data_IF_930731135503
#
_entry.id   IF_930731135503
#
_cell.length_a   1.000
_cell.length_b   1.000
_cell.length_c   1.000
_cell.angle_alpha   90.00
_cell.angle_beta   90.00
_cell.angle_gamma   90.00
#
_symmetry.space_group_name_H-M   'P 1'
#
loop_
_entity.id
_entity.type
_entity.pdbx_description
1 polymer ?
#
# COMPACT_ATOMS: atom_id res chain seq x y z
N UNK A 1 -11.87 -74.82 -67.42
CA UNK A 1 -11.73 -75.52 -66.39
C UNK A 1 -11.20 -74.36 -65.53
N UNK A 2 -12.26 -73.90 -64.88
CA UNK A 2 -11.83 -72.70 -63.63
C UNK A 2 -11.36 -73.00 -62.35
N UNK A 3 -10.10 -72.37 -61.67
CA UNK A 3 -9.50 -72.61 -60.51
C UNK A 3 -9.63 -71.81 -59.54
N UNK A 4 -10.90 -71.86 -58.56
CA UNK A 4 -10.77 -71.11 -57.82
C UNK A 4 -9.77 -71.02 -56.41
N UNK A 5 -9.19 -69.53 -57.07
CA UNK A 5 -8.35 -69.36 -55.65
C UNK A 5 -9.08 -68.72 -54.90
N UNK A 6 -8.87 -69.65 -53.61
CA UNK A 6 -9.04 -68.62 -52.53
C UNK A 6 -8.35 -68.09 -51.69
N UNK A 7 -8.30 -66.87 -50.96
CA UNK A 7 -7.32 -65.91 -50.66
C UNK A 7 -7.22 -66.14 -49.51
N UNK A 8 -6.52 -66.48 -48.70
CA UNK A 8 -5.64 -66.72 -47.47
C UNK A 8 -6.12 -65.75 -45.92
N UNK A 9 -6.89 -65.79 -45.50
CA UNK A 9 -7.30 -64.75 -44.30
C UNK A 9 -6.66 -64.64 -43.66
N UNK A 10 -6.03 -63.62 -43.27
CA UNK A 10 -4.97 -62.71 -42.32
C UNK A 10 -5.76 -62.54 -41.22
N UNK A 11 -6.10 -63.24 -40.68
CA UNK A 11 -6.26 -62.89 -38.86
C UNK A 11 -5.26 -62.07 -38.31
N UNK A 12 -4.91 -60.95 -38.46
CA UNK A 12 -4.36 -59.54 -37.33
C UNK A 12 -4.57 -60.18 -35.65
N UNK A 13 -3.80 -60.31 -35.06
CA UNK A 13 -3.89 -60.67 -33.96
C UNK A 13 -3.78 -59.52 -32.98
N UNK A 14 -4.52 -58.24 -32.28
CA UNK A 14 -3.74 -57.10 -31.69
C UNK A 14 -3.57 -57.76 -30.29
N UNK A 15 -2.45 -58.08 -29.94
CA UNK A 15 -2.14 -58.07 -28.66
C UNK A 15 -2.56 -56.68 -27.89
N UNK A 16 -3.56 -56.62 -27.04
CA UNK A 16 -4.13 -55.65 -26.17
C UNK A 16 -3.09 -55.79 -25.02
N UNK A 17 -2.06 -54.23 -25.21
CA UNK A 17 -0.92 -54.23 -24.05
C UNK A 17 -1.99 -54.35 -22.86
N UNK A 18 -1.45 -55.06 -21.62
CA UNK A 18 -1.90 -54.77 -20.77
C UNK A 18 -1.13 -53.52 -20.06
N UNK A 19 -2.46 -52.61 -19.03
CA UNK A 19 -2.20 -51.23 -18.77
C UNK A 19 -1.13 -51.51 -17.10
N UNK A 20 0.02 -51.05 -17.59
CA UNK A 20 0.23 -50.99 -16.54
C UNK A 20 -0.24 -50.17 -15.11
N UNK A 21 -1.23 -50.39 -14.66
CA UNK A 21 -1.81 -50.05 -13.44
C UNK A 21 -0.67 -50.02 -11.96
N UNK A 22 0.41 -50.46 -12.24
CA UNK A 22 1.27 -51.12 -11.18
C UNK A 22 1.69 -49.30 -10.59
N UNK A 23 1.10 -47.93 -11.25
CA UNK A 23 1.64 -46.87 -10.92
C UNK A 23 0.68 -46.01 -9.95
N UNK A 24 -0.52 -46.33 -9.70
CA UNK A 24 -1.75 -45.74 -9.35
C UNK A 24 -1.36 -45.10 -8.00
N UNK A 25 -1.25 -46.32 -7.26
CA UNK A 25 -0.83 -46.14 -5.75
C UNK A 25 0.60 -45.15 -5.42
N UNK A 26 1.12 -45.42 -6.22
CA UNK A 26 2.30 -44.38 -5.97
C UNK A 26 2.13 -43.21 -6.05
N UNK A 27 0.98 -42.33 -7.05
CA UNK A 27 0.20 -41.34 -6.70
C UNK A 27 -0.44 -41.00 -5.54
N UNK A 28 -0.92 -42.06 -5.21
CA UNK A 28 -2.32 -41.96 -4.37
C UNK A 28 -1.41 -41.46 -2.97
N UNK A 29 0.06 -42.00 -2.32
CA UNK A 29 1.01 -42.32 -1.70
C UNK A 29 1.52 -40.79 -1.30
N UNK A 30 1.91 -40.65 -2.86
CA UNK A 30 2.52 -39.10 -3.00
C UNK A 30 1.78 -38.24 -2.01
N UNK A 31 0.63 -38.17 -2.88
CA UNK A 31 -0.45 -37.18 -2.43
C UNK A 31 -0.92 -37.14 -1.03
N UNK A 32 -0.52 -37.92 -0.46
CA UNK A 32 -1.04 -38.37 0.80
C UNK A 32 0.28 -37.89 1.42
N UNK A 33 1.44 -38.03 1.57
CA UNK A 33 2.68 -38.05 2.33
C UNK A 33 3.07 -35.95 1.72
N UNK A 34 2.89 -36.04 0.80
CA UNK A 34 2.65 -34.18 0.42
C UNK A 34 1.41 -33.34 1.43
N UNK A 35 0.34 -33.73 1.47
CA UNK A 35 -0.69 -33.24 2.76
C UNK A 35 -0.42 -33.25 4.28
N UNK A 36 0.62 -34.60 4.21
CA UNK A 36 0.90 -34.85 5.68
C UNK A 36 2.04 -33.73 6.27
N UNK A 37 2.90 -33.60 5.00
CA UNK A 37 3.95 -33.00 5.15
C UNK A 37 3.49 -31.06 4.98
N UNK A 38 2.34 -31.29 4.38
CA UNK A 38 1.88 -29.99 4.60
C UNK A 38 1.28 -29.45 5.78
N UNK A 39 0.22 -30.27 6.22
CA UNK A 39 -0.17 -30.27 7.56
C UNK A 39 0.53 -30.17 8.95
N UNK A 40 2.20 -30.74 9.16
CA UNK A 40 3.41 -30.75 9.71
C UNK A 40 3.76 -29.01 9.54
N UNK A 41 3.95 -28.64 8.44
CA UNK A 41 4.08 -27.23 8.61
C UNK A 41 3.53 -26.38 8.98
N UNK A 42 2.09 -26.32 8.51
CA UNK A 42 1.12 -25.83 9.38
C UNK A 42 1.39 -25.52 11.01
N UNK A 43 1.32 -27.12 10.98
CA UNK A 43 1.55 -27.38 12.92
C UNK A 43 2.57 -26.82 13.45
N UNK A 44 3.60 -26.69 12.57
CA UNK A 44 5.14 -26.57 13.54
C UNK A 44 4.97 -24.50 13.65
N UNK A 45 4.71 -24.69 12.10
CA UNK A 45 4.38 -22.83 11.98
C UNK A 45 3.60 -22.22 13.63
N UNK A 46 2.57 -22.87 13.46
CA UNK A 46 1.30 -22.47 14.38
C UNK A 46 2.23 -22.38 15.79
N UNK A 47 2.81 -23.86 16.01
CA UNK A 47 3.92 -23.96 17.72
C UNK A 47 5.16 -23.47 17.34
N UNK A 48 5.51 -22.50 16.32
CA UNK A 48 6.39 -21.43 16.06
C UNK A 48 6.77 -20.29 16.90
N UNK A 49 7.54 -19.50 17.70
CA UNK A 49 7.83 -18.80 18.26
C UNK A 49 7.44 -17.34 17.53
N UNK A 50 7.04 -16.17 18.18
CA UNK A 50 7.00 -15.07 17.11
C UNK A 50 7.22 -14.57 15.95
N UNK A 51 8.82 -14.69 16.61
CA UNK A 51 9.73 -13.98 15.50
C UNK A 51 9.81 -15.09 14.67
N UNK A 52 9.72 -16.45 14.66
CA UNK A 52 9.63 -17.08 13.39
C UNK A 52 8.28 -16.89 12.30
N UNK A 53 7.15 -16.59 12.88
CA UNK A 53 5.81 -16.52 12.67
C UNK A 53 5.86 -14.66 11.80
N UNK A 54 6.12 -13.92 12.49
CA UNK A 54 6.87 -12.73 11.16
C UNK A 54 7.49 -12.78 10.22
N UNK A 55 9.11 -13.84 10.48
CA UNK A 55 10.09 -13.65 9.50
C UNK A 55 9.44 -14.34 8.30
N UNK A 56 8.84 -15.39 8.61
CA UNK A 56 8.04 -16.23 7.52
C UNK A 56 6.51 -14.94 6.53
N UNK A 57 6.34 -14.89 7.50
CA UNK A 57 5.86 -13.75 7.19
C UNK A 57 6.01 -12.24 6.33
N UNK A 58 6.99 -11.99 7.05
CA UNK A 58 7.78 -10.87 6.09
C UNK A 58 8.75 -11.39 4.70
N UNK A 59 9.03 -12.64 4.49
CA UNK A 59 9.06 -13.42 3.29
C UNK A 59 8.22 -13.39 2.67
N UNK A 60 7.16 -13.59 2.48
CA UNK A 60 5.72 -13.88 1.80
C UNK A 60 5.07 -12.37 1.44
N UNK A 61 5.46 -11.17 2.10
CA UNK A 61 5.21 -9.80 1.96
C UNK A 61 6.39 -8.84 0.62
N UNK A 62 7.54 -9.02 0.96
CA UNK A 62 8.74 -8.89 0.40
C UNK A 62 9.73 -9.67 -0.18
N UNK A 63 9.12 -10.48 -0.97
CA UNK A 63 10.48 -11.46 -1.41
C UNK A 63 11.53 -11.38 -1.94
N UNK A 64 11.54 -9.77 -2.24
CA UNK A 64 12.35 -9.09 -2.94
C UNK A 64 13.51 -8.80 -2.17
N UNK A 65 12.98 -7.90 -1.26
CA UNK A 65 14.10 -7.35 0.27
C UNK A 65 14.18 -8.14 0.94
N UNK A 66 13.65 -9.21 0.94
CA UNK A 66 13.95 -10.53 2.26
C UNK A 66 15.39 -10.84 1.12
N UNK A 67 15.58 -11.75 0.19
CA UNK A 67 16.56 -11.66 -0.75
C UNK A 67 18.19 -10.92 -0.82
N UNK A 68 17.76 -9.74 -1.05
CA UNK A 68 19.06 -8.57 -0.56
C UNK A 68 19.79 -8.79 0.37
N UNK A 69 19.12 -9.18 1.77
CA UNK A 69 18.91 -8.93 2.59
C UNK A 69 20.16 -10.53 3.47
N UNK A 70 19.56 -11.43 2.25
CA UNK A 70 19.72 -12.30 2.75
C UNK A 70 21.51 -13.22 1.71
N UNK A 71 22.14 -12.27 1.49
CA UNK A 71 23.24 -12.31 0.92
C UNK A 71 24.48 -13.43 1.21
N UNK A 72 24.24 -13.85 2.97
CA UNK A 72 25.18 -14.15 3.14
C UNK A 72 24.85 -15.73 3.44
N UNK A 73 23.76 -16.63 2.79
CA UNK A 73 23.45 -17.81 2.89
C UNK A 73 24.02 -18.56 1.57
N UNK A 74 24.07 -18.20 0.54
CA UNK A 74 24.92 -18.98 -0.74
C UNK A 74 25.96 -19.41 -0.72
N UNK A 75 27.17 -18.52 0.38
CA UNK A 75 28.32 -18.31 0.11
C UNK A 75 29.25 -19.75 1.19
N UNK A 76 28.72 -21.19 0.88
CA UNK A 76 29.39 -22.02 1.39
C UNK A 76 29.52 -22.54 2.39
N UNK A 77 30.16 -21.53 3.77
CA UNK A 77 30.49 -21.74 4.54
C UNK A 77 29.67 -21.39 5.73
N UNK A 78 28.60 -22.68 6.31
CA UNK A 78 27.46 -22.22 6.74
C UNK A 78 27.84 -22.10 8.30
N UNK A 79 27.53 -21.47 9.25
CA UNK A 79 27.63 -21.43 10.81
C UNK A 79 27.04 -22.99 11.01
N UNK A 80 27.18 -23.60 11.72
CA UNK A 80 27.18 -24.83 12.30
C UNK A 80 26.00 -24.78 13.16
N UNK A 81 25.73 -26.15 13.53
CA UNK A 81 24.15 -26.17 14.20
C UNK A 81 23.64 -25.19 15.53
N UNK A 82 24.31 -24.40 16.14
CA UNK A 82 24.93 -23.63 17.16
C UNK A 82 24.26 -22.17 17.30
N UNK A 83 24.48 -21.17 15.84
CA UNK A 83 23.97 -20.27 15.44
C UNK A 83 22.80 -20.03 14.38
N UNK A 84 21.72 -19.92 15.57
CA UNK A 84 19.48 -19.22 14.75
C UNK A 84 20.21 -17.94 14.28
N UNK A 85 20.31 -17.28 13.00
CA UNK A 85 20.61 -15.83 12.70
C UNK A 85 19.77 -15.20 13.87
N UNK A 86 20.56 -14.17 14.72
CA UNK A 86 19.81 -12.81 15.28
C UNK A 86 19.39 -12.32 14.46
N UNK A 87 17.96 -12.29 14.39
CA UNK A 87 17.03 -11.53 13.57
C UNK A 87 17.22 -10.24 14.65
N UNK A 88 18.55 -9.39 14.71
CA UNK A 88 18.12 -8.45 15.27
C UNK A 88 17.66 -7.24 13.95
N UNK A 89 16.49 -6.89 14.36
CA UNK A 89 16.38 -5.80 13.21
C UNK A 89 16.97 -4.37 13.19
N UNK A 90 17.27 -4.13 11.43
CA UNK A 90 18.19 -2.76 11.83
C UNK A 90 17.95 -1.53 12.78
N UNK A 91 18.67 -1.00 13.24
CA UNK A 91 18.45 -0.15 13.80
C UNK A 91 17.48 1.04 13.32
N UNK A 92 16.98 0.92 12.27
CA UNK A 92 16.62 1.70 11.25
C UNK A 92 15.27 1.18 11.11
N UNK A 93 14.88 -0.17 10.99
CA UNK A 93 13.23 -1.53 11.06
C UNK A 93 13.23 -0.80 12.82
N UNK A 94 13.57 -0.89 13.49
CA UNK A 94 13.26 -0.71 14.90
C UNK A 94 12.57 0.98 14.88
N UNK A 95 13.11 1.60 14.63
CA UNK A 95 13.30 3.31 14.41
C UNK A 95 11.75 3.24 13.25
N UNK A 96 11.49 2.70 12.81
CA UNK A 96 10.64 2.67 11.81
C UNK A 96 9.27 2.16 12.32
N UNK A 97 9.39 0.75 12.89
CA UNK A 97 8.42 0.65 13.44
C UNK A 97 7.70 1.33 14.75
N UNK A 98 8.96 2.19 15.29
CA UNK A 98 8.04 2.84 16.36
C UNK A 98 7.58 4.31 15.82
N UNK A 99 7.55 4.80 14.71
CA UNK A 99 7.33 5.83 14.26
C UNK A 99 5.88 5.24 13.56
N UNK A 100 5.77 4.10 13.29
CA UNK A 100 4.71 3.40 12.64
C UNK A 100 3.32 3.14 13.54
N UNK A 101 4.03 3.14 15.04
CA UNK A 101 2.87 3.50 16.38
C UNK A 101 2.68 4.32 16.82
N UNK A 102 3.58 5.94 16.54
CA UNK A 102 3.17 6.74 16.34
C UNK A 102 2.00 7.39 15.76
N UNK A 103 2.43 7.05 14.41
CA UNK A 103 1.86 7.32 13.31
C UNK A 103 0.03 6.87 13.79
N UNK A 104 0.46 5.65 13.99
CA UNK A 104 -1.11 5.00 14.29
C UNK A 104 -2.09 5.71 15.53
N UNK A 105 -1.22 5.70 16.72
CA UNK A 105 -1.90 6.65 17.64
C UNK A 105 -2.12 8.16 17.28
N UNK A 106 -1.37 8.61 16.23
CA UNK A 106 -1.89 10.13 15.80
C UNK A 106 -3.15 9.77 14.91
N UNK A 107 -3.64 8.92 13.91
CA UNK A 107 -4.97 8.46 13.04
C UNK A 107 -5.66 7.97 13.71
N UNK A 108 -6.08 7.65 14.93
CA UNK A 108 -6.40 6.94 15.66
C UNK A 108 -7.15 7.99 16.61
N UNK A 109 -6.59 8.69 17.17
CA UNK A 109 -6.59 10.05 18.16
C UNK A 109 -7.22 11.31 16.63
N UNK A 110 -7.21 11.13 15.60
CA UNK A 110 -7.89 12.31 14.66
C UNK A 110 -8.70 11.93 14.18
N UNK A 111 -8.75 10.94 13.89
CA UNK A 111 -10.29 10.08 13.84
C UNK A 111 -11.26 10.53 15.24
N UNK A 112 -11.27 10.24 16.52
CA UNK A 112 -11.31 10.56 17.48
C UNK A 112 -12.16 11.97 17.28
N UNK A 113 -11.23 12.63 17.21
CA UNK A 113 -10.99 14.19 17.37
C UNK A 113 -12.40 14.60 16.13
N UNK A 114 -12.43 14.04 14.79
CA UNK A 114 -13.33 14.28 13.99
C UNK A 114 -14.48 13.58 14.47
N UNK A 115 -15.16 12.67 14.96
CA UNK A 115 -16.21 11.93 15.02
C UNK A 115 -16.86 12.46 16.58
N UNK A 116 -16.32 12.74 17.34
CA UNK A 116 -16.51 13.92 18.13
C UNK A 116 -16.64 15.27 18.04
N UNK A 117 -16.01 16.31 17.25
CA UNK A 117 -16.65 17.22 16.65
C UNK A 117 -17.69 17.63 16.00
N UNK A 118 -19.08 18.64 16.56
CA UNK A 118 -20.15 18.82 15.91
C UNK A 118 -19.76 18.90 14.98
N UNK A 119 -18.76 20.17 14.70
CA UNK A 119 -18.45 21.14 13.45
C UNK A 119 -17.97 20.49 12.74
N UNK A 120 -17.15 19.34 12.79
CA UNK A 120 -16.12 18.47 11.74
C UNK A 120 -16.49 16.98 11.58
N UNK A 121 -17.36 16.44 12.22
CA UNK A 121 -18.23 15.36 12.00
C UNK A 121 -18.64 14.88 10.25
N UNK A 122 -19.13 15.82 9.82
CA UNK A 122 -19.28 16.18 8.02
C UNK A 122 -18.18 15.54 7.55
N UNK A 123 -16.93 16.04 7.43
CA UNK A 123 -15.77 15.74 6.96
C UNK A 123 -14.94 14.29 7.32
N UNK A 124 -15.53 13.51 8.36
CA UNK A 124 -15.10 11.85 9.21
C UNK A 124 -14.85 11.51 7.27
N UNK A 125 -15.75 11.49 6.51
CA UNK A 125 -15.97 10.74 5.38
C UNK A 125 -14.94 10.93 4.30
N UNK A 126 -14.60 12.65 4.26
CA UNK A 126 -13.80 12.88 3.12
C UNK A 126 -12.10 13.00 3.97
N UNK A 127 -11.91 12.43 5.20
CA UNK A 127 -10.47 12.68 5.16
C UNK A 127 -10.05 11.00 5.44
N UNK A 128 -9.33 10.62 4.56
CA UNK A 128 -8.71 9.11 4.39
C UNK A 128 -6.83 9.14 4.88
N UNK A 129 -7.04 8.63 6.33
CA UNK A 129 -5.61 8.17 7.07
C UNK A 129 -5.54 7.16 6.11
N UNK A 130 -3.82 6.98 5.66
CA UNK A 130 -3.12 5.66 4.96
C UNK A 130 -1.53 5.88 5.67
N UNK A 131 -0.93 4.43 6.00
CA UNK A 131 0.14 4.19 5.94
C UNK A 131 1.14 3.65 4.58
N UNK A 132 1.78 5.00 3.99
CA UNK A 132 2.66 4.57 2.88
C UNK A 132 3.64 4.18 3.11
N UNK A 133 4.31 3.79 1.95
CA UNK A 133 5.95 3.77 1.78
C UNK A 133 6.67 4.85 2.33
N UNK A 134 6.48 6.08 2.16
CA UNK A 134 7.30 7.95 2.40
C UNK A 134 6.46 7.74 3.79
N UNK A 135 5.56 7.54 4.91
CA UNK A 135 5.35 8.08 5.55
C UNK A 135 3.65 7.77 6.13
N UNK A 136 2.83 8.54 6.59
CA UNK A 136 1.67 8.42 7.14
C UNK A 136 0.93 9.86 5.93
N UNK A 137 0.30 9.53 5.17
CA UNK A 137 -0.52 10.26 4.29
C UNK A 137 -2.15 10.43 4.79
N UNK A 138 -2.42 11.65 4.78
CA UNK A 138 -3.55 12.06 5.55
C UNK A 138 -4.43 12.85 4.07
N UNK A 139 -5.17 12.56 3.22
CA UNK A 139 -5.65 12.56 2.39
C UNK A 139 -6.99 13.20 2.58
N UNK A 140 -7.62 14.48 2.22
CA UNK A 140 -8.91 15.55 2.23
C UNK A 140 -9.50 16.07 0.75
N UNK A 141 -10.33 14.17 0.41
CA UNK A 141 -10.96 14.38 -0.49
C UNK A 141 -12.33 15.05 -0.76
N UNK A 142 -12.42 16.10 -2.10
CA UNK A 142 -13.99 16.95 -2.04
C UNK A 142 -14.69 15.87 -2.58
N UNK A 143 -15.73 16.84 -2.79
CA UNK A 143 -17.21 15.97 -3.03
C UNK A 143 -18.33 17.18 -3.59
N UNK A 144 -19.18 16.47 -4.13
CA UNK A 144 -20.05 17.09 -5.59
C UNK A 144 -20.40 18.50 -5.20
N UNK A 145 -20.08 18.96 -3.27
CA UNK A 145 -20.72 20.11 -2.63
C UNK A 145 -19.39 21.22 -2.34
N UNK A 146 -18.25 20.89 -3.40
CA UNK A 146 -16.80 21.50 -3.32
C UNK A 146 -16.79 21.95 -1.45
N UNK A 147 -16.34 21.38 -0.85
CA UNK A 147 -16.54 21.24 0.70
C UNK A 147 -15.41 21.86 1.08
N UNK A 148 -14.45 21.57 0.66
CA UNK A 148 -12.88 22.20 1.29
C UNK A 148 -12.58 23.39 0.44
N UNK A 149 -12.89 24.15 -0.47
CA UNK A 149 -12.54 25.51 -1.14
C UNK A 149 -13.98 25.99 -1.79
N UNK A 150 -13.64 27.59 -1.76
CA UNK A 150 -14.79 28.14 -2.69
C UNK A 150 -14.36 28.09 -4.29
N UNK A 151 -15.40 27.39 -5.20
CA UNK A 151 -15.77 27.09 -6.84
C UNK A 151 -14.60 28.08 -7.28
N UNK A 152 -13.80 26.80 -7.84
CA UNK A 152 -13.13 27.30 -8.86
C UNK A 152 -11.35 28.07 -8.14
N UNK A 153 -11.47 28.38 -6.99
CA UNK A 153 -10.33 29.33 -6.19
C UNK A 153 -9.97 28.26 -4.99
N UNK A 154 -8.36 28.71 -4.55
CA UNK A 154 -7.57 28.36 -3.62
C UNK A 154 -7.96 28.80 -2.49
N UNK A 155 -9.11 29.36 -2.25
CA UNK A 155 -9.88 30.18 -0.86
C UNK A 155 -10.58 29.46 -0.19
N UNK A 156 -9.33 28.72 0.92
CA UNK A 156 -10.56 27.48 2.09
C UNK A 156 -11.61 28.18 2.66
N UNK A 157 -12.42 27.34 2.57
CA UNK A 157 -13.83 27.73 3.72
C UNK A 157 -13.33 27.29 4.59
N UNK A 158 -14.58 27.79 5.81
CA UNK A 158 -13.39 27.89 7.60
C UNK A 158 -13.83 26.78 8.03
N UNK A 159 -14.70 25.83 7.32
CA UNK A 159 -14.47 24.66 8.58
C UNK A 159 -13.70 23.87 7.61
N UNK A 160 -13.21 23.41 6.11
CA UNK A 160 -11.78 22.98 6.12
C UNK A 160 -10.50 23.78 6.43
N UNK A 161 -10.64 25.02 7.24
CA UNK A 161 -9.36 25.67 7.16
C UNK A 161 -9.33 25.14 8.90
N UNK A 162 -10.53 24.97 9.72
CA UNK A 162 -10.62 24.64 11.08
C UNK A 162 -10.12 23.02 10.98
N UNK A 163 -10.53 22.68 9.70
CA UNK A 163 -9.82 20.83 10.07
C UNK A 163 -8.57 20.47 9.97
N UNK A 164 -8.03 21.51 9.17
CA UNK A 164 -6.50 21.47 8.21
C UNK A 164 -5.55 21.84 9.45
N UNK A 165 -6.34 23.20 10.14
CA UNK A 165 -5.68 23.74 11.15
C UNK A 165 -5.00 22.45 12.81
N UNK A 166 -6.70 21.89 12.84
CA UNK A 166 -6.03 20.62 13.80
C UNK A 166 -5.36 19.83 13.34
N UNK A 167 -5.51 19.49 12.31
CA UNK A 167 -4.58 18.32 11.51
C UNK A 167 -3.01 18.67 11.78
N UNK A 168 -2.89 20.40 11.66
CA UNK A 168 -1.40 20.96 11.77
C UNK A 168 -1.25 20.93 13.29
N UNK A 169 -1.95 20.87 13.96
CA UNK A 169 -2.04 21.27 15.55
C UNK A 169 -1.20 19.74 16.44
N UNK A 170 -1.73 18.56 15.62
CA UNK A 170 -2.04 17.24 16.05
C UNK A 170 -0.20 16.70 15.57
N UNK A 171 0.05 17.24 14.31
CA UNK A 171 0.83 16.97 13.54
C UNK A 171 2.56 17.54 14.25
N UNK A 172 2.15 18.75 14.61
CA UNK A 172 3.28 19.37 15.55
C UNK A 172 3.80 18.63 16.80
N UNK A 173 3.26 18.31 17.06
CA UNK A 173 3.71 17.42 17.99
C UNK A 173 4.69 16.54 17.82
N UNK A 174 4.62 16.32 16.21
CA UNK A 174 6.17 15.01 15.93
C UNK A 174 6.96 16.16 15.23
N UNK A 175 8.52 15.51 15.10
CA UNK A 175 9.10 16.65 14.41
C UNK A 175 9.84 15.97 13.26
N UNK A 176 8.75 15.32 12.87
CA UNK A 176 8.51 14.84 11.70
C UNK A 176 8.19 15.96 10.22
N UNK A 177 9.10 15.46 8.77
CA UNK A 177 8.96 16.34 7.73
C UNK A 177 7.65 16.22 6.87
N UNK A 178 7.12 16.96 6.48
CA UNK A 178 6.17 17.26 5.61
C UNK A 178 5.89 17.56 4.42
N UNK A 179 5.05 16.90 3.27
CA UNK A 179 4.79 17.27 2.08
C UNK A 179 3.43 17.53 2.01
N UNK A 180 3.06 18.69 0.97
CA UNK A 180 2.01 19.23 1.06
C UNK A 180 1.19 18.82 -0.40
N UNK A 181 0.60 18.47 -0.70
CA UNK A 181 0.16 18.12 -2.71
C UNK A 181 -1.01 18.51 -3.11
N UNK A 182 -1.19 19.54 -4.19
CA UNK A 182 -2.84 19.83 -4.17
C UNK A 182 -2.81 19.00 -5.88
N UNK A 183 -4.29 18.50 -5.87
CA UNK A 183 -4.76 18.03 -7.21
C UNK A 183 -5.97 18.46 -7.49
N UNK A 184 -6.31 18.71 -9.17
CA UNK A 184 -7.48 18.99 -9.29
C UNK A 184 -8.00 17.61 -10.47
N UNK A 185 -9.33 18.00 -10.49
CA UNK A 185 -9.97 17.06 -11.87
C UNK A 185 -9.24 17.40 -13.17
N UNK A 186 -9.77 16.59 -13.99
CA UNK A 186 -9.62 17.19 -15.34
C UNK A 186 -10.47 18.22 -16.26
N UNK A 187 -11.18 19.09 -15.37
CA UNK A 187 -11.91 20.23 -15.64
C UNK A 187 -11.02 20.81 -16.09
N UNK A 188 -10.92 21.39 -17.16
CA UNK A 188 -10.38 22.82 -17.67
C UNK A 188 -10.80 24.29 -17.02
N UNK A 189 -9.67 24.72 -16.18
CA UNK A 189 -9.81 26.26 -15.74
C UNK A 189 -10.19 27.05 -17.08
N UNK A 190 -11.07 28.17 -16.58
CA UNK A 190 -11.93 28.84 -17.59
C UNK A 190 -10.77 29.53 -18.63
N UNK A 191 -9.38 29.69 -18.77
CA UNK A 191 -8.74 30.25 -19.39
C UNK A 191 -8.30 29.58 -20.65
N UNK A 192 -8.91 28.25 -20.93
CA UNK A 192 -8.16 27.40 -22.21
C UNK A 192 -6.97 27.25 -22.16
N UNK A 193 -5.97 27.46 -21.05
CA UNK A 193 -5.03 27.01 -20.78
C UNK A 193 -3.83 28.01 -21.18
N UNK A 194 -4.02 29.57 -21.08
CA UNK A 194 -3.26 30.90 -20.96
C UNK A 194 -3.26 31.23 -19.75
N UNK A 195 -2.33 31.18 -19.20
CA UNK A 195 -2.04 32.12 -17.77
C UNK A 195 -2.70 30.94 -16.42
N UNK A 196 -3.62 31.09 -15.94
CA UNK A 196 -4.28 30.11 -14.48
C UNK A 196 -4.55 29.15 -15.36
N UNK A 197 -3.83 27.96 -14.94
CA UNK A 197 -3.98 26.75 -15.19
C UNK A 197 -4.27 26.02 -14.15
N UNK A 198 -4.58 24.26 -14.11
CA UNK A 198 -4.61 23.12 -13.32
C UNK A 198 -3.52 23.59 -12.24
N UNK A 199 -2.50 23.38 -12.80
CA UNK A 199 -0.83 23.65 -12.15
C UNK A 199 -0.81 25.06 -11.00
N UNK A 200 -1.30 25.91 -11.56
CA UNK A 200 -1.41 27.11 -10.42
C UNK A 200 -2.62 26.61 -9.73
N UNK A 201 -3.92 26.63 -10.23
CA UNK A 201 -4.82 26.08 -8.67
C UNK A 201 -4.22 25.47 -7.90
N UNK A 202 -3.64 24.20 -8.65
CA UNK A 202 -3.36 22.68 -7.47
C UNK A 202 -2.37 23.42 -6.67
N UNK A 203 -1.49 24.36 -7.06
CA UNK A 203 -0.35 24.53 -6.15
C UNK A 203 -0.82 25.73 -5.63
N UNK A 204 -1.71 26.33 -5.58
CA UNK A 204 -1.77 27.74 -4.43
C UNK A 204 -2.89 26.78 -3.63
N UNK A 205 -4.19 26.01 -4.23
CA UNK A 205 -4.93 25.25 -3.04
C UNK A 205 -3.65 24.21 -2.09
N UNK A 206 -2.31 23.54 -2.38
CA UNK A 206 -1.30 22.98 -1.55
C UNK A 206 -0.68 24.19 -0.85
N UNK A 207 -0.55 25.22 -1.04
CA UNK A 207 -0.19 26.50 -0.06
C UNK A 207 -1.32 27.18 0.83
N UNK A 208 -2.37 27.16 0.60
CA UNK A 208 -3.65 27.58 1.13
C UNK A 208 -3.46 26.48 2.27
N UNK A 209 -3.27 25.29 1.98
CA UNK A 209 -3.52 24.03 3.09
C UNK A 209 -2.42 24.01 3.79
N UNK A 210 -1.39 24.55 3.28
CA UNK A 210 0.22 24.69 4.24
C UNK A 210 -0.04 26.01 5.12
N UNK A 211 -0.41 26.77 4.68
CA UNK A 211 -0.84 28.35 5.78
C UNK A 211 -1.57 27.66 6.31
N UNK A 212 -2.61 26.73 6.85
CA UNK A 212 -3.81 26.88 7.38
C UNK A 212 -2.69 25.44 8.34
N UNK A 213 -2.41 24.54 8.02
CA UNK A 213 -1.77 23.58 8.78
C UNK A 213 -0.84 24.31 10.03
N UNK A 214 0.15 25.26 9.53
CA UNK A 214 1.37 26.25 10.08
C UNK A 214 0.11 27.14 11.48
N UNK A 215 -1.32 28.00 10.43
CA UNK A 215 -1.62 28.78 11.81
C UNK A 215 -2.51 27.85 12.56
N UNK A 216 -2.58 26.19 12.78
CA UNK A 216 -2.87 25.17 13.18
C UNK A 216 -2.00 25.01 14.29
N UNK A 217 -0.49 25.36 14.28
CA UNK A 217 0.25 25.57 15.40
C UNK A 217 1.70 24.45 14.95
N UNK A 218 1.24 24.09 13.43
CA UNK A 218 2.49 22.86 12.48
C UNK A 218 3.90 24.39 12.23
N UNK A 219 5.45 23.74 12.67
CA UNK A 219 6.23 24.34 12.75
C UNK A 219 5.99 24.53 11.22
N UNK A 220 6.56 26.10 10.86
CA UNK A 220 7.00 26.22 9.03
C UNK A 220 8.36 25.42 8.36
N UNK A 221 9.27 25.04 9.58
CA UNK A 221 10.78 24.61 9.47
C UNK A 221 10.13 22.84 9.22
N UNK A 222 9.07 22.20 10.14
CA UNK A 222 8.46 21.03 9.17
C UNK A 222 8.20 20.99 7.98
N UNK A 223 7.40 21.84 7.29
CA UNK A 223 7.30 21.81 5.74
C UNK A 223 8.58 21.42 5.03
N UNK A 224 8.49 20.26 3.93
CA UNK A 224 9.29 20.00 3.57
C UNK A 224 9.75 20.45 1.82
N UNK A 225 7.99 20.15 1.60
CA UNK A 225 8.14 20.17 -0.13
C UNK A 225 6.26 20.61 0.06
N UNK A 226 6.07 21.59 -0.85
CA UNK A 226 4.59 21.65 -1.49
C UNK A 226 4.73 21.64 -2.65
N UNK A 227 4.00 20.95 -3.43
CA UNK A 227 3.20 20.60 -4.82
C UNK A 227 1.79 20.88 -5.26
N UNK A 228 1.97 20.96 -6.59
CA UNK A 228 1.03 20.88 -7.41
C UNK A 228 1.05 20.04 -8.94
N UNK A 229 -0.10 19.02 -8.54
CA UNK A 229 0.01 18.29 -9.66
C UNK A 229 -1.03 18.21 -10.75
N UNK A 230 -1.47 18.84 -10.46
CA UNK A 230 -3.16 19.52 -11.46
C UNK A 230 -3.81 18.24 -11.31
N UNK A 231 -4.31 17.68 -13.19
CA UNK A 231 -5.17 16.58 -12.81
C UNK A 231 -3.91 15.38 -13.71
N UNK A 232 -2.58 14.97 -13.48
CA UNK A 232 -1.51 14.35 -13.95
C UNK A 232 -1.37 13.26 -12.85
N UNK A 233 -1.60 13.27 -11.94
CA UNK A 233 -1.83 11.91 -10.94
C UNK A 233 -3.08 11.82 -10.39
N UNK A 234 -4.43 11.70 -10.99
CA UNK A 234 -5.76 11.12 -10.90
C UNK A 234 -5.64 9.75 -9.62
N UNK A 235 -6.91 9.91 -9.05
CA UNK A 235 -7.90 9.00 -8.01
C UNK A 235 -8.44 7.93 -9.01
N UNK A 236 -8.78 8.51 -9.56
CA UNK A 236 -10.10 7.68 -10.33
C UNK A 236 -9.70 8.02 -12.00
N UNK A 237 -8.86 7.33 -12.46
CA UNK A 237 -8.75 7.80 -14.05
C UNK A 237 -9.33 6.85 -15.16
N UNK A 238 -10.59 6.64 -14.56
CA UNK A 238 -11.51 5.87 -15.16
C UNK A 238 -12.60 6.90 -15.04
N UNK A 239 -12.50 7.72 -14.62
CA UNK A 239 -13.64 9.31 -14.67
C UNK A 239 -12.62 10.15 -14.15
N UNK A 240 -12.04 11.10 -15.42
CA UNK A 240 -10.93 11.93 -15.05
C UNK A 240 -11.33 13.10 -14.16
N UNK A 241 -12.96 13.74 -14.77
CA UNK A 241 -13.97 14.36 -14.20
C UNK A 241 -14.43 14.51 -12.95
N UNK A 242 -14.35 13.41 -12.15
CA UNK A 242 -14.97 12.92 -10.84
C UNK A 242 -14.37 14.15 -9.55
N UNK A 243 -15.08 14.23 -8.98
CA UNK A 243 -14.79 15.14 -7.78
C UNK A 243 -13.59 14.32 -6.38
N UNK A 244 -13.76 12.87 -6.57
CA UNK A 244 -12.48 12.39 -5.85
C UNK A 244 -11.34 12.77 -6.47
N UNK A 245 -10.90 13.32 -7.59
CA UNK A 245 -9.38 13.64 -7.98
C UNK A 245 -9.20 15.21 -7.86
N UNK A 246 -9.79 15.48 -6.94
CA UNK A 246 -9.97 17.06 -6.39
C UNK A 246 -9.40 17.00 -4.41
N UNK A 247 -8.66 16.83 -4.72
CA UNK A 247 -7.69 16.15 -2.94
C UNK A 247 -6.54 16.95 -2.51
N UNK A 248 -6.45 17.40 -1.25
CA UNK A 248 -5.32 17.48 -0.89
C UNK A 248 -4.84 16.70 -0.35
N UNK A 249 -3.18 16.07 -0.47
CA UNK A 249 -2.98 14.93 0.38
C UNK A 249 -1.79 15.63 1.66
N UNK A 250 -1.41 15.33 2.58
CA UNK A 250 -0.22 15.76 3.81
C UNK A 250 0.14 14.72 3.86
N UNK A 251 1.41 14.53 3.37
CA UNK A 251 2.56 13.43 3.80
C UNK A 251 3.42 13.66 5.48
N UNK A 252 2.54 12.89 5.95
CA UNK A 252 3.75 12.81 7.17
C UNK A 252 5.06 11.90 6.82
N UNK A 253 6.43 12.55 7.00
CA UNK A 253 7.45 11.69 5.93
C UNK A 253 8.25 10.81 7.56
N UNK A 254 8.73 9.59 7.07
CA UNK A 254 9.21 9.01 7.78
C UNK A 254 10.75 9.43 8.04
N UNK A 255 11.13 9.66 9.30
CA UNK A 255 12.74 10.34 9.89
C UNK A 255 13.51 9.40 9.33
N UNK A 256 14.76 9.62 8.36
CA UNK A 256 15.82 9.03 8.33
C UNK A 256 16.49 8.93 9.29
N UNK A 257 16.63 7.62 9.57
CA UNK A 257 17.48 7.15 10.73
C UNK A 257 18.92 7.44 10.25
N UNK A 258 19.78 8.70 11.08
CA UNK A 258 20.61 9.21 11.52
C UNK A 258 21.93 8.59 11.56
#
# INVERSE_FOLDING_TARGET
MEGSGESPIIVKKIKKGGGHHGGAWKVAYADFVTAMMALFIVLWILNAKPEVKEAVAGYFKDPVGFSTKSKSLIDGKGPGPSQMPNFSFSEEEKVREIQKEEFKKMQDKLMDELENDTDLSGFSRLVKIEMTKEGLNIELTDNENDVFFEIGTSQLKSEAKKLIGKIGGEISKMSNKIVVEGHTDANQFKNNGVGFTNFELSSERALSAKRALVFGGLHEKQIDEVRGYADTKLRDAADPFSFVNRRISITVKFKEAK
#
